data_IF_550529277375
#
_entry.id   IF_550529277375
#
_cell.length_a   1.000
_cell.length_b   1.000
_cell.length_c   1.000
_cell.angle_alpha   90.00
_cell.angle_beta   90.00
_cell.angle_gamma   90.00
#
_symmetry.space_group_name_H-M   'P 1'
#
loop_
_entity.id
_entity.type
_entity.pdbx_description
1 polymer ?
2 polymer ?
3 non-polymer ?
4 water ?
#
# COMPACT_ATOMS: atom_id res chain seq x y z
N UNK A 15 -14.47 19.04 22.51
CA UNK A 15 -14.88 18.38 23.80
C UNK A 15 -13.87 17.30 24.32
N UNK A 16 -14.11 16.70 25.51
CA UNK A 16 -13.16 15.70 26.06
C UNK A 16 -12.90 14.43 25.22
N UNK A 17 -13.94 13.83 24.65
CA UNK A 17 -13.80 12.65 23.78
C UNK A 17 -13.18 13.00 22.44
N UNK A 18 -13.70 14.03 21.80
CA UNK A 18 -13.11 14.58 20.57
C UNK A 18 -11.61 14.73 20.68
N UNK A 19 -11.18 15.36 21.78
CA UNK A 19 -9.77 15.61 22.05
C UNK A 19 -8.90 14.33 21.94
N UNK A 20 -9.36 13.25 22.57
CA UNK A 20 -8.64 11.97 22.53
C UNK A 20 -8.55 11.40 21.10
N UNK A 21 -9.61 11.57 20.32
CA UNK A 21 -9.66 11.18 18.93
C UNK A 21 -8.77 12.04 18.04
N UNK A 22 -8.66 13.35 18.35
CA UNK A 22 -7.67 14.20 17.69
C UNK A 22 -6.26 13.80 18.05
N UNK A 23 -6.04 13.40 19.30
CA UNK A 23 -4.73 12.92 19.71
C UNK A 23 -4.32 11.66 18.91
N UNK A 24 -5.25 10.71 18.78
CA UNK A 24 -5.01 9.48 18.03
C UNK A 24 -4.63 9.78 16.57
N UNK A 25 -5.42 10.63 15.92
CA UNK A 25 -5.15 11.10 14.58
C UNK A 25 -3.76 11.65 14.38
N UNK A 26 -3.27 12.42 15.36
CA UNK A 26 -1.96 13.06 15.24
C UNK A 26 -0.85 12.01 15.45
N UNK A 27 -0.99 11.21 16.49
CA UNK A 27 -0.06 10.13 16.78
C UNK A 27 0.11 9.24 15.54
N UNK A 28 -1.01 8.91 14.91
CA UNK A 28 -1.01 8.07 13.73
C UNK A 28 -0.32 8.77 12.55
N UNK A 29 -0.60 10.06 12.36
CA UNK A 29 0.06 10.81 11.29
C UNK A 29 1.57 10.84 11.47
N UNK A 30 2.01 11.06 12.71
CA UNK A 30 3.43 11.09 13.04
C UNK A 30 4.09 9.78 12.68
N UNK A 31 3.53 8.67 13.15
CA UNK A 31 4.13 7.38 12.90
C UNK A 31 4.08 7.03 11.40
N UNK A 32 3.02 7.46 10.73
CA UNK A 32 2.89 7.24 9.28
C UNK A 32 4.03 7.91 8.53
N UNK A 33 4.34 9.14 8.94
CA UNK A 33 5.41 9.95 8.36
C UNK A 33 6.77 9.29 8.55
N UNK A 34 7.03 8.82 9.78
CA UNK A 34 8.24 8.05 10.08
C UNK A 34 8.34 6.70 9.33
N UNK A 35 7.21 6.02 9.18
CA UNK A 35 7.19 4.65 8.67
C UNK A 35 7.32 4.56 7.16
N UNK A 36 6.71 5.47 6.44
CA UNK A 36 6.62 5.34 5.00
C UNK A 36 7.51 6.41 4.38
N UNK A 37 8.31 6.04 3.36
CA UNK A 37 9.32 6.96 2.81
C UNK A 37 8.75 8.11 1.97
N UNK A 38 7.82 7.81 1.08
CA UNK A 38 7.25 8.78 0.16
C UNK A 38 5.78 9.05 0.49
N UNK A 39 5.50 10.25 0.99
CA UNK A 39 4.17 10.69 1.35
C UNK A 39 3.35 10.97 0.10
N UNK A 40 2.03 11.01 0.25
CA UNK A 40 1.17 11.46 -0.84
C UNK A 40 1.50 12.91 -1.24
N UNK A 41 1.83 13.76 -0.25
CA UNK A 41 2.15 15.18 -0.49
C UNK A 41 3.29 15.30 -1.52
N UNK A 42 4.44 14.69 -1.20
CA UNK A 42 5.58 14.70 -2.08
C UNK A 42 5.28 14.09 -3.45
N UNK A 43 4.60 12.95 -3.48
CA UNK A 43 4.25 12.27 -4.75
C UNK A 43 3.47 13.18 -5.67
N UNK A 44 2.51 13.91 -5.12
CA UNK A 44 1.69 14.81 -5.91
C UNK A 44 2.50 15.98 -6.46
N UNK A 45 3.35 16.56 -5.61
CA UNK A 45 4.28 17.59 -5.99
C UNK A 45 5.12 17.08 -7.16
N UNK A 46 5.70 15.89 -7.01
CA UNK A 46 6.45 15.26 -8.09
C UNK A 46 5.60 15.05 -9.34
N UNK A 47 4.38 14.56 -9.20
CA UNK A 47 3.55 14.29 -10.38
C UNK A 47 3.05 15.52 -11.13
N UNK A 48 2.77 16.61 -10.40
CA UNK A 48 2.17 17.79 -11.00
C UNK A 48 3.24 18.61 -11.74
N UNK A 49 4.48 18.50 -11.29
CA UNK A 49 5.56 19.36 -11.73
C UNK A 49 5.69 20.59 -10.85
N UNK A 50 5.15 20.53 -9.63
CA UNK A 50 5.16 21.64 -8.69
C UNK A 50 6.27 21.45 -7.65
N UNK A 51 7.51 21.22 -8.08
CA UNK A 51 8.63 20.97 -7.14
C UNK A 51 10.01 21.36 -7.66
N UNK A 52 10.93 21.60 -6.71
CA UNK A 52 12.33 21.95 -6.99
C UNK A 52 13.22 20.74 -7.34
N UNK A 53 12.72 19.51 -7.11
CA UNK A 53 13.47 18.29 -7.45
C UNK A 53 13.58 18.07 -8.95
N UNK A 54 14.51 17.21 -9.34
CA UNK A 54 14.71 16.82 -10.74
C UNK A 54 13.56 15.90 -11.15
N UNK A 55 12.88 16.20 -12.26
CA UNK A 55 11.70 15.41 -12.68
C UNK A 55 12.07 13.92 -12.91
N UNK A 56 11.15 12.97 -12.64
CA UNK A 56 11.50 11.55 -12.68
C UNK A 56 11.86 11.04 -14.07
N UNK A 57 12.77 10.08 -14.14
CA UNK A 57 13.12 9.43 -15.40
C UNK A 57 11.94 8.62 -15.86
N UNK A 58 11.51 8.82 -17.10
CA UNK A 58 10.30 8.15 -17.60
C UNK A 58 10.62 6.85 -18.23
N UNK A 59 9.85 5.79 -17.89
CA UNK A 59 10.08 4.45 -18.45
C UNK A 59 8.87 4.04 -19.21
N UNK A 60 9.03 3.86 -20.52
CA UNK A 60 7.91 3.59 -21.41
C UNK A 60 8.15 2.43 -22.35
N UNK A 61 9.34 1.82 -22.32
CA UNK A 61 9.61 0.64 -23.18
C UNK A 61 10.81 -0.11 -22.61
N UNK A 62 11.14 -1.26 -23.21
CA UNK A 62 12.32 -2.07 -22.83
C UNK A 62 13.58 -1.21 -22.72
N UNK A 63 13.86 -0.46 -23.77
CA UNK A 63 15.02 0.43 -23.84
C UNK A 63 15.09 1.48 -22.73
N UNK A 64 13.97 2.16 -22.47
CA UNK A 64 13.99 3.19 -21.43
C UNK A 64 14.19 2.57 -20.01
N UNK A 65 13.63 1.37 -19.80
CA UNK A 65 13.81 0.62 -18.54
C UNK A 65 15.28 0.42 -18.27
N UNK A 66 15.95 -0.15 -19.29
CA UNK A 66 17.36 -0.47 -19.23
C UNK A 66 18.19 0.77 -19.00
N UNK A 67 17.92 1.83 -19.74
CA UNK A 67 18.63 3.10 -19.49
C UNK A 67 18.36 3.73 -18.16
N UNK A 68 17.17 3.53 -17.63
CA UNK A 68 16.78 4.09 -16.34
C UNK A 68 17.16 3.27 -15.11
N UNK A 69 17.39 1.96 -15.30
CA UNK A 69 17.83 1.07 -14.19
C UNK A 69 19.00 1.62 -13.35
N UNK A 70 19.91 2.36 -13.97
CA UNK A 70 20.97 3.01 -13.21
C UNK A 70 20.43 3.97 -12.13
N UNK A 71 19.46 4.79 -12.50
CA UNK A 71 18.93 5.89 -11.67
C UNK A 71 17.94 5.55 -10.55
N UNK A 72 17.44 4.31 -10.52
CA UNK A 72 16.27 3.96 -9.68
C UNK A 72 16.66 3.34 -8.32
N UNK A 73 17.16 4.22 -7.46
CA UNK A 73 17.56 3.86 -6.08
C UNK A 73 16.35 3.89 -5.14
N UNK A 74 16.33 2.98 -4.16
CA UNK A 74 15.33 2.99 -3.09
C UNK A 74 16.07 2.86 -1.74
N UNK A 75 15.98 3.89 -0.89
CA UNK A 75 16.67 3.92 0.43
C UNK A 75 18.17 3.58 0.32
N UNK A 76 18.82 4.23 -0.65
CA UNK A 76 20.24 4.03 -1.01
C UNK A 76 20.64 2.59 -1.44
N UNK A 77 19.68 1.83 -1.98
CA UNK A 77 19.91 0.47 -2.49
C UNK A 77 19.88 0.48 -4.03
N UNK A 78 21.06 0.24 -4.60
CA UNK A 78 21.28 0.19 -6.04
C UNK A 78 20.78 -1.13 -6.60
N UNK A 79 20.08 -1.11 -7.76
CA UNK A 79 19.67 -2.36 -8.41
C UNK A 79 20.84 -3.15 -8.94
N UNK A 80 20.65 -4.47 -9.05
CA UNK A 80 21.65 -5.39 -9.58
C UNK A 80 21.70 -5.28 -11.11
N UNK A 81 22.91 -5.30 -11.66
CA UNK A 81 23.17 -5.01 -13.08
C UNK A 81 23.27 -6.29 -13.93
N UNK A 84 20.35 -10.10 -16.76
CA UNK A 84 19.94 -10.62 -18.06
C UNK A 84 18.57 -11.33 -18.01
N UNK A 85 17.49 -10.54 -17.97
CA UNK A 85 16.10 -11.05 -18.03
C UNK A 85 15.22 -10.21 -18.96
N UNK A 86 14.15 -10.82 -19.44
CA UNK A 86 13.16 -10.12 -20.27
C UNK A 86 12.43 -9.03 -19.49
N UNK A 87 11.98 -8.01 -20.20
CA UNK A 87 11.38 -6.81 -19.62
C UNK A 87 10.32 -7.13 -18.53
N UNK A 88 9.37 -8.00 -18.86
CA UNK A 88 8.26 -8.30 -17.98
C UNK A 88 8.75 -8.80 -16.63
N UNK A 89 9.73 -9.71 -16.66
CA UNK A 89 10.21 -10.38 -15.46
C UNK A 89 11.03 -9.42 -14.59
N UNK A 90 11.86 -8.60 -15.23
CA UNK A 90 12.63 -7.59 -14.52
C UNK A 90 11.69 -6.56 -13.82
N UNK A 91 10.59 -6.18 -14.47
CA UNK A 91 9.62 -5.26 -13.89
C UNK A 91 9.02 -5.92 -12.65
N UNK A 92 8.62 -7.19 -12.77
CA UNK A 92 8.09 -7.93 -11.65
C UNK A 92 9.06 -8.14 -10.47
N UNK A 93 10.35 -8.36 -10.72
CA UNK A 93 11.33 -8.46 -9.60
C UNK A 93 11.51 -7.12 -8.85
N UNK A 94 11.34 -6.01 -9.56
CA UNK A 94 11.42 -4.71 -8.94
C UNK A 94 10.19 -4.38 -8.09
N UNK A 95 9.01 -4.67 -8.62
CA UNK A 95 7.80 -4.43 -7.87
C UNK A 95 7.80 -5.36 -6.64
N UNK A 96 8.37 -6.55 -6.78
CA UNK A 96 8.52 -7.49 -5.67
C UNK A 96 9.45 -6.99 -4.55
N UNK A 97 10.64 -6.50 -4.88
CA UNK A 97 11.50 -5.81 -3.90
C UNK A 97 10.79 -4.66 -3.15
N UNK A 98 9.99 -3.87 -3.85
CA UNK A 98 9.39 -2.71 -3.24
C UNK A 98 8.28 -3.21 -2.30
N UNK A 99 7.55 -4.24 -2.71
CA UNK A 99 6.48 -4.81 -1.93
C UNK A 99 6.95 -5.36 -0.61
N UNK A 100 8.05 -6.10 -0.64
CA UNK A 100 8.69 -6.60 0.57
C UNK A 100 9.03 -5.49 1.53
N UNK A 101 9.59 -4.41 1.02
CA UNK A 101 9.93 -3.26 1.85
C UNK A 101 8.67 -2.59 2.42
N UNK A 102 7.60 -2.50 1.60
CA UNK A 102 6.29 -1.99 2.02
C UNK A 102 5.71 -2.85 3.16
N UNK A 103 5.75 -4.17 3.02
CA UNK A 103 5.30 -5.07 4.10
C UNK A 103 6.02 -4.75 5.38
N UNK A 104 7.32 -4.49 5.29
CA UNK A 104 8.10 -4.15 6.47
C UNK A 104 7.72 -2.78 7.04
N UNK A 105 7.55 -1.79 6.17
CA UNK A 105 7.05 -0.45 6.59
C UNK A 105 5.66 -0.53 7.28
N UNK A 106 4.75 -1.30 6.70
CA UNK A 106 3.38 -1.43 7.19
C UNK A 106 3.39 -2.12 8.57
N UNK A 107 4.26 -3.12 8.73
CA UNK A 107 4.45 -3.80 10.02
C UNK A 107 4.96 -2.87 11.08
N UNK A 108 5.94 -2.03 10.78
CA UNK A 108 6.36 -1.03 11.76
C UNK A 108 5.20 -0.08 12.08
N UNK A 109 4.44 0.32 11.06
CA UNK A 109 3.35 1.23 11.29
C UNK A 109 2.29 0.57 12.19
N UNK A 110 1.89 -0.66 11.87
CA UNK A 110 0.92 -1.41 12.69
C UNK A 110 1.26 -1.42 14.18
N UNK A 111 2.55 -1.65 14.49
CA UNK A 111 3.04 -1.60 15.89
C UNK A 111 2.87 -0.26 16.61
N UNK A 112 2.79 0.82 15.86
CA UNK A 112 2.50 2.13 16.45
C UNK A 112 1.00 2.38 16.71
N UNK A 113 0.12 1.48 16.25
CA UNK A 113 -1.33 1.63 16.43
C UNK A 113 -1.67 1.22 17.87
N UNK A 114 -2.12 2.21 18.71
CA UNK A 114 -2.30 1.89 20.15
C UNK A 114 -3.16 0.64 20.38
N UNK A 115 -2.68 -0.26 21.21
CA UNK A 115 -3.35 -1.53 21.48
C UNK A 115 -2.98 -2.68 20.55
N UNK A 116 -2.39 -2.41 19.37
CA UNK A 116 -2.13 -3.49 18.41
C UNK A 116 -1.11 -4.49 18.97
N UNK A 117 0.00 -4.00 19.57
CA UNK A 117 1.04 -4.93 20.05
C UNK A 117 0.64 -5.71 21.30
N UNK A 118 -0.43 -5.29 21.99
CA UNK A 118 -1.02 -6.07 23.10
C UNK A 118 -1.96 -7.20 22.64
N UNK A 119 -2.32 -7.22 21.36
CA UNK A 119 -3.11 -8.34 20.82
C UNK A 119 -2.31 -9.61 20.80
N UNK A 120 -3.01 -10.73 20.74
CA UNK A 120 -2.40 -12.04 20.52
C UNK A 120 -1.50 -11.97 19.26
N UNK A 121 -0.25 -12.38 19.39
CA UNK A 121 0.69 -12.39 18.31
C UNK A 121 0.19 -13.10 17.08
N UNK A 122 -0.52 -14.21 17.24
CA UNK A 122 -1.07 -14.90 16.06
C UNK A 122 -2.08 -14.04 15.33
N UNK A 123 -2.78 -13.17 16.07
CA UNK A 123 -3.76 -12.28 15.46
C UNK A 123 -3.09 -11.05 14.81
N UNK A 124 -2.01 -10.54 15.41
CA UNK A 124 -1.19 -9.50 14.75
C UNK A 124 -0.75 -10.02 13.38
N UNK A 125 -0.31 -11.26 13.33
CA UNK A 125 0.11 -11.92 12.10
C UNK A 125 -1.00 -11.96 11.11
N UNK A 126 -2.14 -12.45 11.55
CA UNK A 126 -3.30 -12.57 10.67
C UNK A 126 -3.82 -11.20 10.12
N UNK A 127 -3.80 -10.18 10.96
CA UNK A 127 -4.26 -8.85 10.57
C UNK A 127 -3.33 -8.28 9.45
N UNK A 128 -2.02 -8.42 9.64
CA UNK A 128 -1.04 -8.03 8.63
C UNK A 128 -1.18 -8.83 7.35
N UNK A 129 -1.26 -10.13 7.52
CA UNK A 129 -1.37 -11.04 6.40
C UNK A 129 -2.48 -10.63 5.43
N UNK A 130 -3.66 -10.32 5.96
CA UNK A 130 -4.79 -9.88 5.12
C UNK A 130 -4.81 -8.37 4.82
N UNK A 131 -4.20 -7.56 5.68
CA UNK A 131 -4.20 -6.12 5.54
C UNK A 131 -3.23 -5.52 4.49
N UNK A 132 -2.06 -6.14 4.37
CA UNK A 132 -0.98 -5.56 3.60
C UNK A 132 -1.33 -5.25 2.14
N UNK A 133 -2.01 -6.15 1.46
CA UNK A 133 -2.40 -5.88 0.07
C UNK A 133 -3.40 -4.78 -0.11
N UNK A 134 -4.33 -4.67 0.84
CA UNK A 134 -5.27 -3.57 0.81
C UNK A 134 -4.56 -2.22 0.94
N UNK A 135 -3.59 -2.16 1.84
CA UNK A 135 -2.85 -0.96 2.13
C UNK A 135 -1.92 -0.64 0.97
N UNK A 136 -1.24 -1.66 0.43
CA UNK A 136 -0.39 -1.45 -0.71
C UNK A 136 -1.17 -0.81 -1.85
N UNK A 137 -2.36 -1.30 -2.15
CA UNK A 137 -3.22 -0.73 -3.17
C UNK A 137 -3.57 0.75 -2.86
N UNK A 138 -3.90 1.00 -1.61
CA UNK A 138 -4.26 2.33 -1.15
C UNK A 138 -3.11 3.29 -1.38
N UNK A 139 -1.92 2.86 -0.98
CA UNK A 139 -0.72 3.68 -1.11
C UNK A 139 -0.18 3.79 -2.55
N UNK A 140 -0.37 2.77 -3.37
CA UNK A 140 -0.14 2.91 -4.80
C UNK A 140 -0.93 4.04 -5.43
N UNK A 141 -2.17 4.24 -4.98
CA UNK A 141 -3.03 5.26 -5.51
C UNK A 141 -2.40 6.65 -5.38
N UNK A 142 -1.68 6.88 -4.29
CA UNK A 142 -0.98 8.12 -4.06
C UNK A 142 0.08 8.41 -5.11
N UNK A 143 0.63 7.35 -5.71
CA UNK A 143 1.71 7.47 -6.68
C UNK A 143 1.24 7.40 -8.10
N UNK A 144 -0.06 7.26 -8.32
CA UNK A 144 -0.55 7.03 -9.64
C UNK A 144 -1.34 8.22 -10.17
N UNK A 145 -1.40 8.29 -11.50
CA UNK A 145 -2.39 9.08 -12.20
C UNK A 145 -2.85 8.31 -13.44
N UNK A 146 -3.66 8.93 -14.28
CA UNK A 146 -4.12 8.26 -15.51
C UNK A 146 -2.95 7.86 -16.44
N UNK A 147 -1.89 8.67 -16.47
CA UNK A 147 -0.66 8.39 -17.27
C UNK A 147 0.25 7.26 -16.78
N UNK A 148 0.36 7.06 -15.46
CA UNK A 148 1.32 6.07 -14.96
C UNK A 148 1.59 6.17 -13.50
N UNK A 149 2.67 5.53 -13.08
CA UNK A 149 2.97 5.38 -11.64
C UNK A 149 4.39 5.72 -11.33
N UNK A 150 4.57 6.53 -10.29
CA UNK A 150 5.89 6.79 -9.76
C UNK A 150 6.49 5.57 -9.10
N UNK A 151 7.79 5.39 -9.28
CA UNK A 151 8.47 4.27 -8.67
C UNK A 151 9.68 4.73 -7.87
N UNK A 152 10.09 3.86 -6.96
CA UNK A 152 11.36 3.97 -6.27
C UNK A 152 11.63 5.35 -5.68
N UNK A 153 10.75 5.80 -4.77
CA UNK A 153 10.84 7.15 -4.15
C UNK A 153 10.59 8.35 -5.09
N UNK A 154 10.07 8.09 -6.28
CA UNK A 154 9.79 9.13 -7.24
C UNK A 154 10.91 9.52 -8.20
N UNK A 155 11.99 8.75 -8.23
CA UNK A 155 13.01 8.91 -9.26
C UNK A 155 12.60 8.42 -10.63
N UNK A 156 11.68 7.45 -10.68
CA UNK A 156 11.16 6.94 -11.94
C UNK A 156 9.68 7.20 -12.11
N UNK A 157 9.20 7.01 -13.33
CA UNK A 157 7.79 7.07 -13.61
C UNK A 157 7.54 6.11 -14.73
N UNK A 158 6.72 5.12 -14.45
CA UNK A 158 6.46 4.05 -15.37
C UNK A 158 5.09 4.27 -15.99
N UNK A 159 5.02 4.28 -17.32
CA UNK A 159 3.79 4.66 -17.98
C UNK A 159 2.85 3.47 -17.90
N UNK A 160 1.58 3.79 -17.72
CA UNK A 160 0.50 2.81 -17.70
C UNK A 160 0.39 2.03 -18.97
N UNK A 161 0.52 2.76 -20.08
CA UNK A 161 0.56 2.20 -21.42
C UNK A 161 1.65 1.16 -21.51
N UNK A 162 2.87 1.50 -21.07
CA UNK A 162 3.96 0.51 -21.06
C UNK A 162 3.62 -0.74 -20.23
N UNK A 163 3.16 -0.56 -19.00
CA UNK A 163 2.80 -1.72 -18.15
C UNK A 163 1.70 -2.60 -18.78
N UNK A 164 0.70 -1.95 -19.37
CA UNK A 164 -0.39 -2.64 -20.09
C UNK A 164 0.15 -3.43 -21.30
N UNK A 165 1.20 -2.87 -21.93
CA UNK A 165 1.87 -3.50 -23.08
C UNK A 165 2.61 -4.81 -22.81
N UNK A 166 2.91 -5.14 -21.56
CA UNK A 166 3.69 -6.32 -21.27
C UNK A 166 2.94 -7.59 -21.65
N UNK A 167 3.71 -8.65 -21.96
CA UNK A 167 3.15 -9.96 -22.31
C UNK A 167 2.37 -10.56 -21.13
N UNK A 168 1.28 -11.26 -21.42
CA UNK A 168 0.45 -11.86 -20.36
C UNK A 168 1.21 -12.95 -19.57
N UNK A 169 0.83 -13.19 -18.30
CA UNK A 169 -0.22 -12.46 -17.54
C UNK A 169 0.16 -11.03 -16.99
N UNK A 170 1.40 -10.62 -17.19
CA UNK A 170 1.90 -9.38 -16.60
C UNK A 170 1.24 -8.10 -17.09
N UNK A 171 0.68 -8.09 -18.28
CA UNK A 171 -0.05 -6.93 -18.81
C UNK A 171 -1.31 -6.53 -18.07
N UNK A 172 -1.93 -7.48 -17.36
CA UNK A 172 -3.21 -7.27 -16.64
C UNK A 172 -3.01 -7.09 -15.14
N UNK A 173 -1.74 -7.11 -14.72
CA UNK A 173 -1.35 -7.04 -13.33
C UNK A 173 -1.59 -5.63 -12.75
N UNK A 174 -1.03 -4.60 -13.36
CA UNK A 174 -1.15 -3.23 -12.82
C UNK A 174 -2.45 -2.50 -13.20
N UNK A 175 -3.09 -2.89 -14.30
CA UNK A 175 -4.29 -2.17 -14.80
C UNK A 175 -5.45 -1.96 -13.78
N UNK A 176 -5.87 -3.01 -13.04
CA UNK A 176 -6.88 -2.84 -11.98
C UNK A 176 -6.48 -1.89 -10.86
N UNK A 177 -5.18 -1.85 -10.52
CA UNK A 177 -4.66 -0.88 -9.52
C UNK A 177 -4.87 0.53 -10.03
N UNK A 178 -4.58 0.75 -11.32
CA UNK A 178 -4.84 2.05 -11.97
C UNK A 178 -6.33 2.40 -11.96
N UNK A 179 -7.18 1.42 -12.25
CA UNK A 179 -8.63 1.66 -12.29
C UNK A 179 -9.17 2.06 -10.92
N UNK A 180 -8.74 1.33 -9.88
CA UNK A 180 -9.08 1.67 -8.49
C UNK A 180 -8.55 3.04 -8.12
N UNK A 181 -7.29 3.30 -8.46
CA UNK A 181 -6.63 4.55 -8.07
C UNK A 181 -7.30 5.81 -8.63
N UNK A 182 -7.77 5.79 -9.87
CA UNK A 182 -8.41 7.01 -10.44
C UNK A 182 -9.69 7.36 -9.70
N UNK A 183 -10.51 6.35 -9.38
CA UNK A 183 -11.66 6.50 -8.48
C UNK A 183 -11.34 6.92 -7.03
N UNK A 184 -10.29 6.33 -6.42
CA UNK A 184 -9.94 6.60 -4.99
C UNK A 184 -9.31 7.96 -4.85
N UNK A 185 -8.56 8.33 -5.88
CA UNK A 185 -7.89 9.64 -5.86
C UNK A 185 -8.85 10.83 -5.94
N UNK A 186 -10.00 10.61 -6.55
CA UNK A 186 -11.17 11.52 -6.52
C UNK A 186 -11.59 12.03 -5.15
N UNK A 187 -11.37 11.24 -4.10
CA UNK A 187 -11.77 11.61 -2.75
C UNK A 187 -10.82 12.63 -2.16
N UNK A 188 -9.64 12.79 -2.77
CA UNK A 188 -8.72 13.88 -2.48
C UNK A 188 -8.22 13.84 -1.03
N UNK A 189 -7.99 12.62 -0.57
CA UNK A 189 -7.56 12.42 0.81
C UNK A 189 -6.14 12.86 0.89
N UNK A 190 -5.73 13.32 2.05
CA UNK A 190 -4.33 13.64 2.29
C UNK A 190 -3.68 12.66 3.29
N UNK A 191 -2.41 12.91 3.64
CA UNK A 191 -1.65 12.01 4.47
C UNK A 191 -2.18 11.78 5.89
N UNK A 192 -2.68 12.86 6.50
CA UNK A 192 -3.31 12.81 7.82
C UNK A 192 -4.57 11.95 7.81
N UNK A 193 -5.31 12.00 6.72
CA UNK A 193 -6.47 11.16 6.54
C UNK A 193 -6.07 9.70 6.32
N UNK A 194 -5.10 9.50 5.42
CA UNK A 194 -4.72 8.16 4.96
C UNK A 194 -4.16 7.35 6.11
N UNK A 195 -3.41 8.02 6.97
CA UNK A 195 -2.82 7.46 8.17
C UNK A 195 -3.84 6.77 9.04
N UNK A 196 -5.00 7.42 9.20
CA UNK A 196 -6.08 6.81 9.99
C UNK A 196 -6.77 5.69 9.19
N UNK A 197 -7.04 5.92 7.91
CA UNK A 197 -7.73 4.93 7.08
C UNK A 197 -6.96 3.60 7.04
N UNK A 198 -5.64 3.70 6.89
CA UNK A 198 -4.74 2.53 6.89
C UNK A 198 -4.85 1.74 8.20
N UNK A 199 -4.84 2.43 9.33
CA UNK A 199 -5.04 1.76 10.63
C UNK A 199 -6.37 1.05 10.74
N UNK A 200 -7.44 1.65 10.21
CA UNK A 200 -8.78 1.03 10.14
C UNK A 200 -8.76 -0.23 9.30
N UNK A 201 -8.10 -0.20 8.16
CA UNK A 201 -7.96 -1.42 7.37
C UNK A 201 -7.25 -2.51 8.17
N UNK A 202 -6.20 -2.17 8.93
CA UNK A 202 -5.39 -3.20 9.57
C UNK A 202 -6.23 -3.88 10.69
N UNK A 203 -6.96 -3.08 11.46
CA UNK A 203 -7.76 -3.59 12.59
C UNK A 203 -9.13 -4.09 12.14
N UNK A 204 -9.16 -4.99 11.14
CA UNK A 204 -10.44 -5.54 10.66
C UNK A 204 -10.75 -6.87 11.35
N UNK A 205 -11.83 -6.85 12.15
CA UNK A 205 -12.26 -7.99 12.97
C UNK A 205 -12.83 -9.19 12.24
N UNK A 206 -13.09 -9.05 10.96
CA UNK A 206 -13.62 -10.13 10.15
C UNK A 206 -12.60 -10.84 9.26
N UNK A 207 -11.30 -10.74 9.55
CA UNK A 207 -10.30 -11.50 8.79
C UNK A 207 -10.46 -12.95 9.18
N UNK A 208 -10.42 -13.86 8.21
CA UNK A 208 -10.54 -15.27 8.55
C UNK A 208 -9.45 -15.71 9.51
N UNK A 209 -9.84 -16.55 10.46
CA UNK A 209 -8.86 -17.19 11.32
C UNK A 209 -8.48 -16.43 12.54
N UNK A 210 -9.18 -15.34 12.84
CA UNK A 210 -8.82 -14.60 14.06
C UNK A 210 -9.26 -15.40 15.30
N UNK A 211 -8.49 -15.30 16.37
CA UNK A 211 -8.75 -16.01 17.64
C UNK A 211 -9.62 -15.23 18.60
N UNK A 212 -9.37 -13.92 18.69
CA UNK A 212 -10.00 -13.06 19.67
C UNK A 212 -10.38 -11.70 19.01
N UNK A 213 -11.55 -11.70 18.39
CA UNK A 213 -12.08 -10.56 17.65
C UNK A 213 -12.35 -9.28 18.48
N UNK A 214 -12.77 -9.43 19.74
CA UNK A 214 -13.27 -8.32 20.52
C UNK A 214 -12.31 -7.15 20.72
N UNK A 215 -11.08 -7.39 21.24
CA UNK A 215 -10.14 -6.29 21.37
C UNK A 215 -9.74 -5.67 20.01
N UNK A 216 -9.87 -6.42 18.88
CA UNK A 216 -9.63 -5.90 17.53
C UNK A 216 -10.72 -4.90 17.21
N UNK A 217 -11.98 -5.34 17.30
CA UNK A 217 -13.13 -4.46 17.06
C UNK A 217 -13.17 -3.23 17.96
N UNK A 218 -12.69 -3.32 19.20
CA UNK A 218 -12.68 -2.15 20.09
C UNK A 218 -11.69 -1.08 19.61
N UNK A 219 -10.54 -1.56 19.12
CA UNK A 219 -9.55 -0.65 18.58
C UNK A 219 -10.09 -0.03 17.30
N UNK A 220 -10.71 -0.83 16.44
CA UNK A 220 -11.19 -0.35 15.15
C UNK A 220 -12.29 0.67 15.33
N UNK A 221 -13.12 0.49 16.37
CA UNK A 221 -14.21 1.46 16.63
C UNK A 221 -13.68 2.83 17.03
N UNK A 222 -12.63 2.89 17.84
CA UNK A 222 -11.96 4.17 18.10
C UNK A 222 -11.36 4.79 16.86
N UNK A 223 -10.62 3.96 16.10
CA UNK A 223 -9.99 4.40 14.85
C UNK A 223 -11.04 4.96 13.89
N UNK A 224 -12.17 4.29 13.76
CA UNK A 224 -13.26 4.73 12.85
C UNK A 224 -13.87 6.09 13.29
N UNK A 225 -14.05 6.27 14.60
CA UNK A 225 -14.46 7.59 15.14
C UNK A 225 -13.41 8.67 14.84
N UNK A 226 -12.14 8.31 15.09
CA UNK A 226 -11.02 9.19 14.77
C UNK A 226 -11.03 9.55 13.30
N UNK A 227 -11.31 8.57 12.45
CA UNK A 227 -11.36 8.82 11.00
C UNK A 227 -12.49 9.77 10.65
N UNK A 228 -13.65 9.51 11.24
CA UNK A 228 -14.83 10.32 10.98
C UNK A 228 -14.62 11.78 11.42
N UNK A 229 -14.15 11.98 12.65
CA UNK A 229 -13.78 13.32 13.10
C UNK A 229 -12.77 13.98 12.15
N UNK A 230 -11.68 13.26 11.83
CA UNK A 230 -10.67 13.75 10.90
C UNK A 230 -11.27 14.23 9.60
N UNK A 231 -12.12 13.44 8.99
CA UNK A 231 -12.70 13.84 7.70
C UNK A 231 -13.63 15.07 7.83
N UNK A 232 -14.34 15.19 8.95
CA UNK A 232 -15.19 16.38 9.18
C UNK A 232 -14.33 17.65 9.33
N UNK A 233 -13.28 17.57 10.14
CA UNK A 233 -12.37 18.72 10.33
C UNK A 233 -11.57 19.08 9.10
N UNK A 234 -10.94 18.09 8.47
CA UNK A 234 -10.00 18.32 7.37
C UNK A 234 -10.70 18.59 6.04
N UNK A 235 -11.92 18.07 5.83
CA UNK A 235 -12.70 18.31 4.59
C UNK A 235 -14.15 18.78 4.89
N UNK A 236 -14.30 19.94 5.60
CA UNK A 236 -15.63 20.41 6.09
C UNK A 236 -16.66 20.69 4.98
N UNK A 237 -16.17 21.05 3.79
CA UNK A 237 -16.98 21.12 2.58
C UNK A 237 -17.42 19.74 2.02
N UNK A 238 -16.64 18.67 2.25
CA UNK A 238 -16.95 17.34 1.68
C UNK A 238 -18.05 16.65 2.45
N UNK A 239 -19.23 16.56 1.84
CA UNK A 239 -20.38 15.86 2.42
C UNK A 239 -20.15 14.33 2.45
N UNK A 240 -20.19 13.74 3.63
CA UNK A 240 -20.09 12.25 3.80
C UNK A 240 -18.91 11.58 3.02
N UNK A 241 -17.76 12.20 3.14
CA UNK A 241 -16.52 11.63 2.65
C UNK A 241 -16.23 10.30 3.38
N UNK A 242 -16.45 10.33 4.70
CA UNK A 242 -16.42 9.16 5.59
C UNK A 242 -17.15 7.95 5.01
N UNK A 243 -18.40 8.14 4.65
CA UNK A 243 -19.22 7.05 4.07
C UNK A 243 -18.68 6.57 2.74
N UNK A 244 -18.21 7.50 1.90
CA UNK A 244 -17.66 7.15 0.59
C UNK A 244 -16.44 6.24 0.72
N UNK A 245 -15.54 6.69 1.59
CA UNK A 245 -14.32 5.99 1.92
C UNK A 245 -14.57 4.59 2.42
N UNK A 246 -15.51 4.43 3.36
CA UNK A 246 -15.90 3.09 3.79
C UNK A 246 -16.43 2.22 2.66
N UNK A 247 -17.11 2.79 1.69
CA UNK A 247 -17.62 2.00 0.57
C UNK A 247 -16.44 1.46 -0.30
N UNK A 248 -15.46 2.33 -0.56
CA UNK A 248 -14.17 1.97 -1.23
C UNK A 248 -13.38 0.85 -0.56
N UNK A 249 -13.31 0.87 0.77
CA UNK A 249 -12.61 -0.15 1.57
C UNK A 249 -13.17 -1.56 1.35
N UNK A 250 -14.48 -1.63 1.10
CA UNK A 250 -15.19 -2.88 0.76
C UNK A 250 -14.96 -3.32 -0.70
N UNK A 251 -14.99 -2.38 -1.64
CA UNK A 251 -14.60 -2.66 -3.05
C UNK A 251 -13.21 -3.28 -3.11
N UNK A 252 -12.30 -2.67 -2.36
CA UNK A 252 -10.88 -3.00 -2.34
C UNK A 252 -10.56 -4.45 -1.95
N UNK A 253 -11.37 -5.08 -1.10
CA UNK A 253 -11.15 -6.50 -0.73
C UNK A 253 -11.40 -7.45 -1.90
N UNK A 254 -12.44 -7.17 -2.70
CA UNK A 254 -12.70 -7.89 -3.96
C UNK A 254 -11.50 -7.81 -4.90
N UNK A 255 -10.97 -6.61 -5.03
CA UNK A 255 -9.84 -6.32 -5.91
C UNK A 255 -8.56 -7.03 -5.46
N UNK A 256 -8.34 -7.13 -4.15
CA UNK A 256 -7.21 -7.90 -3.63
C UNK A 256 -7.40 -9.39 -3.93
N UNK A 257 -8.66 -9.83 -3.95
CA UNK A 257 -8.93 -11.23 -4.30
C UNK A 257 -8.54 -11.51 -5.75
N UNK A 258 -8.90 -10.63 -6.69
CA UNK A 258 -8.52 -10.82 -8.10
C UNK A 258 -7.01 -10.92 -8.26
N UNK A 259 -6.29 -10.09 -7.51
CA UNK A 259 -4.84 -9.96 -7.61
C UNK A 259 -4.12 -11.18 -7.07
N UNK A 260 -4.61 -11.69 -5.96
CA UNK A 260 -4.09 -12.93 -5.40
C UNK A 260 -4.30 -14.09 -6.39
N UNK A 261 -5.46 -14.12 -7.06
CA UNK A 261 -5.70 -15.10 -8.14
C UNK A 261 -4.67 -14.99 -9.25
N UNK A 262 -4.40 -13.77 -9.70
CA UNK A 262 -3.43 -13.56 -10.77
C UNK A 262 -2.03 -14.06 -10.38
N UNK A 263 -1.66 -13.92 -9.11
CA UNK A 263 -0.36 -14.41 -8.65
C UNK A 263 -0.27 -15.92 -8.55
N UNK A 264 -1.39 -16.54 -8.20
CA UNK A 264 -1.57 -17.99 -8.27
C UNK A 264 -1.20 -18.50 -9.66
N UNK A 265 -1.73 -17.81 -10.67
CA UNK A 265 -1.46 -18.09 -12.08
C UNK A 265 0.02 -17.90 -12.37
N UNK A 266 0.55 -16.73 -12.03
CA UNK A 266 1.95 -16.39 -12.30
C UNK A 266 2.91 -17.37 -11.61
N UNK A 267 2.61 -17.80 -10.39
CA UNK A 267 3.50 -18.73 -9.71
C UNK A 267 3.60 -20.05 -10.49
N UNK A 268 2.44 -20.57 -10.91
CA UNK A 268 2.38 -21.85 -11.62
C UNK A 268 2.92 -21.77 -13.06
N UNK A 269 2.55 -20.71 -13.78
CA UNK A 269 2.83 -20.62 -15.23
C UNK A 269 4.20 -20.00 -15.60
N UNK A 270 4.90 -19.38 -14.65
CA UNK A 270 6.14 -18.64 -14.93
C UNK A 270 7.27 -19.11 -14.03
N UNK A 271 7.88 -20.22 -14.41
CA UNK A 271 8.89 -20.88 -13.56
C UNK A 271 10.27 -20.21 -13.53
N UNK A 272 10.49 -19.19 -14.36
CA UNK A 272 11.74 -18.42 -14.38
C UNK A 272 11.77 -17.28 -13.34
N UNK A 273 10.89 -17.37 -12.33
CA UNK A 273 10.62 -16.25 -11.43
C UNK A 273 10.49 -16.74 -9.99
N UNK A 274 11.37 -16.24 -9.13
CA UNK A 274 11.42 -16.62 -7.72
C UNK A 274 10.55 -15.64 -6.95
N UNK A 275 9.47 -16.14 -6.37
CA UNK A 275 8.62 -15.35 -5.50
C UNK A 275 9.27 -15.33 -4.14
N UNK A 276 9.47 -14.14 -3.61
CA UNK A 276 10.15 -13.88 -2.35
C UNK A 276 9.42 -14.56 -1.18
N UNK A 277 10.17 -15.13 -0.21
CA UNK A 277 9.60 -15.88 0.91
C UNK A 277 8.55 -15.16 1.77
N UNK A 278 8.84 -13.93 2.19
CA UNK A 278 7.84 -13.06 2.85
C UNK A 278 6.53 -12.96 2.10
N UNK A 279 6.59 -12.79 0.78
CA UNK A 279 5.39 -12.76 -0.02
C UNK A 279 4.68 -14.12 -0.09
N UNK A 280 5.44 -15.21 -0.15
CA UNK A 280 4.88 -16.58 -0.05
C UNK A 280 4.06 -16.77 1.24
N UNK A 281 4.63 -16.42 2.39
CA UNK A 281 3.93 -16.42 3.68
C UNK A 281 2.56 -15.73 3.65
N UNK A 282 2.53 -14.55 3.03
CA UNK A 282 1.32 -13.75 2.88
C UNK A 282 0.34 -14.39 1.90
N UNK A 283 0.76 -14.72 0.68
CA UNK A 283 -0.15 -15.32 -0.32
C UNK A 283 -0.66 -16.73 -0.02
N UNK A 284 0.04 -17.47 0.83
CA UNK A 284 -0.34 -18.87 1.11
C UNK A 284 -1.63 -18.91 1.92
N UNK A 285 -2.59 -19.71 1.46
CA UNK A 285 -3.90 -19.84 2.11
C UNK A 285 -4.54 -18.46 2.30
N UNK A 286 -4.57 -17.70 1.21
CA UNK A 286 -5.23 -16.42 1.15
C UNK A 286 -6.22 -16.58 0.00
N UNK A 287 -7.51 -16.54 0.32
CA UNK A 287 -8.59 -16.51 -0.68
C UNK A 287 -8.54 -17.58 -1.78
N UNK B 3 4.23 -18.60 9.01
CA UNK B 3 4.44 -17.10 9.07
C UNK B 3 5.63 -16.70 9.93
N UNK B 4 6.74 -17.41 9.71
CA UNK B 4 7.98 -17.25 10.47
C UNK B 4 8.56 -15.85 10.31
N UNK B 5 8.60 -15.33 9.08
CA UNK B 5 9.17 -13.99 8.84
C UNK B 5 8.29 -12.91 9.45
N UNK B 6 7.00 -12.97 9.14
CA UNK B 6 6.02 -12.06 9.72
C UNK B 6 6.12 -12.02 11.23
N UNK B 7 6.20 -13.21 11.84
CA UNK B 7 6.47 -13.35 13.31
C UNK B 7 7.72 -12.60 13.73
N UNK B 8 8.79 -12.84 12.97
CA UNK B 8 10.11 -12.27 13.26
C UNK B 8 10.06 -10.74 13.13
N UNK B 9 9.41 -10.25 12.07
CA UNK B 9 9.19 -8.79 11.92
C UNK B 9 8.35 -8.21 13.04
N UNK B 10 7.34 -8.96 13.49
CA UNK B 10 6.49 -8.50 14.61
C UNK B 10 7.17 -8.48 15.98
N UNK B 11 8.02 -9.47 16.26
CA UNK B 11 8.80 -9.50 17.51
C UNK B 11 9.95 -8.50 17.49
N UNK B 12 10.61 -8.35 16.34
CA UNK B 12 11.57 -7.25 16.08
C UNK B 12 10.98 -5.90 16.48
#
# INVERSE_FOLDING_TARGET
GSHMAEISSDIDQLNPESADLRALAKHLYDSYIKSFPLTKAKARAILTGKTTDKSPFVIYDMNSLMMGEDKIKFKHITPLQEQSKEVAIRIFQGCQFRSVEAVQEITEYAKSIPGFVNLDLNDQVTLLKYGVHEIIYTMLASLMNKDGVLISEGQGFMTREFLKSLRKPFGDFMEPKFEFAVKFNALELDDSDLAIFIAVIILSGDRPGLLNVKPIEDIQDNLLQALELQLKLNHPESSQLFAKLLQKMTDLRQIVTEHVQLLQVIKKTETDMSLHPLLQEIYKDLY
ERHKILHRLLQEGSPS
#
